data_IF_264078089569
#
_entry.id   IF_264078089569
#
_cell.length_a   1.000
_cell.length_b   1.000
_cell.length_c   1.000
_cell.angle_alpha   90.00
_cell.angle_beta   90.00
_cell.angle_gamma   90.00
#
_symmetry.space_group_name_H-M   'P 1'
#
loop_
_entity.id
_entity.type
_entity.pdbx_description
1 polymer ?
#
# COMPACT_ATOMS: atom_id res chain seq x y z
N UNK A 1 2.68 -12.73 -14.83
CA UNK A 1 1.95 -12.17 -13.54
C UNK A 1 3.48 -11.37 -13.28
N UNK A 2 3.33 -10.66 -12.55
CA UNK A 2 4.41 -9.85 -12.26
C UNK A 2 3.94 -9.60 -10.59
N UNK A 3 5.03 -10.67 -9.80
CA UNK A 3 5.18 -11.08 -8.61
C UNK A 3 6.53 -11.04 -7.70
N UNK A 4 6.97 -9.91 -6.92
CA UNK A 4 8.06 -9.89 -6.88
C UNK A 4 7.71 -8.84 -5.00
N UNK A 5 9.01 -9.34 -4.19
CA UNK A 5 9.05 -8.87 -3.18
C UNK A 5 10.19 -7.67 -2.66
N UNK A 6 9.79 -6.17 -2.13
CA UNK A 6 10.98 -5.55 -2.12
C UNK A 6 10.99 -5.18 -0.83
N UNK A 7 11.78 -4.66 -0.44
CA UNK A 7 12.12 -3.59 1.33
C UNK A 7 11.86 -2.04 0.80
N UNK A 8 10.96 -1.34 1.47
CA UNK A 8 10.30 0.14 1.34
C UNK A 8 11.92 0.40 1.77
N UNK A 9 12.44 1.52 1.53
CA UNK A 9 13.57 2.28 1.84
C UNK A 9 12.81 3.59 1.96
N UNK A 10 13.11 4.28 3.50
CA UNK A 10 12.13 5.75 3.70
C UNK A 10 13.45 5.59 4.92
N UNK A 11 13.64 7.11 5.01
CA UNK A 11 14.95 7.83 6.01
C UNK A 11 14.41 7.93 7.29
N UNK A 12 13.96 6.79 7.86
CA UNK A 12 13.37 6.72 9.23
C UNK A 12 13.79 7.54 10.57
N UNK A 13 15.26 7.56 10.42
CA UNK A 13 15.64 9.04 11.50
C UNK A 13 15.01 10.15 10.92
N UNK A 14 15.71 10.63 9.82
CA UNK A 14 14.91 11.98 9.30
C UNK A 14 13.65 12.03 9.59
N UNK A 15 13.07 11.28 9.37
CA UNK A 15 11.26 11.60 9.79
C UNK A 15 11.25 11.15 11.37
N UNK A 16 11.96 11.42 12.20
CA UNK A 16 11.77 10.98 13.92
C UNK A 16 11.66 9.71 14.34
N UNK A 17 11.70 8.62 13.55
CA UNK A 17 11.73 7.15 14.10
C UNK A 17 12.97 6.75 14.54
N UNK A 18 13.03 6.27 15.66
CA UNK A 18 14.17 5.70 16.15
C UNK A 18 14.78 4.80 15.80
N UNK A 19 13.73 3.47 15.07
CA UNK A 19 13.98 2.20 14.87
C UNK A 19 14.40 2.01 13.22
N UNK A 20 14.89 1.57 12.73
CA UNK A 20 14.82 1.31 10.92
C UNK A 20 13.37 0.61 10.83
N UNK A 21 12.65 0.70 9.85
CA UNK A 21 11.47 -0.01 9.22
C UNK A 21 12.19 -1.54 8.88
N UNK A 22 11.08 -2.03 8.55
CA UNK A 22 11.29 -3.30 8.14
C UNK A 22 10.35 -3.57 7.23
N UNK A 23 9.74 -3.07 6.63
CA UNK A 23 8.31 -2.95 5.64
C UNK A 23 8.46 -3.17 4.57
N UNK A 24 7.69 -3.96 4.01
CA UNK A 24 7.87 -4.78 2.23
C UNK A 24 6.91 -4.76 1.65
N UNK A 25 6.70 -4.55 0.53
CA UNK A 25 5.69 -4.84 -0.59
C UNK A 25 5.90 -6.08 -1.27
N UNK A 26 4.89 -6.59 -1.61
CA UNK A 26 5.00 -7.61 -2.87
C UNK A 26 3.24 -7.49 -3.32
N UNK A 27 4.22 -7.82 -4.78
CA UNK A 27 3.01 -7.37 -5.92
C UNK A 27 2.23 -8.56 -6.38
N UNK A 28 1.11 -8.12 -6.76
CA UNK A 28 0.34 -9.95 -7.72
C UNK A 28 -0.61 -8.84 -8.57
N UNK A 29 0.86 -8.55 -9.83
CA UNK A 29 -0.16 -7.93 -10.76
C UNK A 29 -0.24 -8.41 -12.00
N UNK A 30 -1.44 -8.76 -12.96
CA UNK A 30 -1.88 -9.39 -13.28
C UNK A 30 -1.12 -9.26 -14.74
N UNK A 31 -0.65 -9.84 -16.04
CA UNK A 31 -0.05 -9.67 -17.50
C UNK A 31 -0.90 -8.45 -18.24
N UNK A 32 0.24 -7.23 -18.64
CA UNK A 32 -1.30 -6.47 -19.23
C UNK A 32 -1.03 -7.40 -20.41
N UNK A 33 -2.52 -7.03 -21.25
CA UNK A 33 -2.74 -7.24 -22.83
C UNK A 33 -2.98 -6.18 -23.61
N UNK A 34 -2.15 -6.18 -25.06
CA UNK A 34 -2.21 -5.50 -25.54
C UNK A 34 -4.17 -4.69 -25.53
N UNK A 35 -3.92 -3.26 -25.85
CA UNK A 35 -5.05 -2.28 -25.72
C UNK A 35 -6.34 -3.11 -26.40
N UNK A 36 -6.43 -3.36 -27.39
CA UNK A 36 -7.29 -4.24 -28.38
C UNK A 36 -8.04 -5.11 -27.78
N UNK A 37 -7.60 -5.73 -26.87
CA UNK A 37 -7.38 -6.95 -26.29
C UNK A 37 -8.38 -7.02 -25.30
N UNK A 38 -7.95 -6.04 -24.36
CA UNK A 38 -8.28 -5.78 -22.88
C UNK A 38 -8.50 -3.89 -22.68
N UNK A 39 -9.32 -3.67 -23.41
CA UNK A 39 -9.88 -2.23 -22.89
C UNK A 39 -9.70 -1.19 -22.01
N UNK A 40 -10.03 -2.36 -20.92
CA UNK A 40 -10.08 -2.14 -19.27
C UNK A 40 -9.00 -1.93 -18.20
N UNK A 41 -8.77 -0.72 -17.93
CA UNK A 41 -8.45 -0.82 -16.90
C UNK A 41 -8.14 -1.42 -15.49
N UNK A 42 -7.55 -1.80 -14.59
CA UNK A 42 -8.19 -3.22 -13.69
C UNK A 42 -8.19 -2.01 -12.34
N UNK A 43 -8.74 -2.23 -11.17
CA UNK A 43 -8.79 -1.46 -9.88
C UNK A 43 -7.99 -2.11 -9.10
N UNK A 44 -6.98 -1.61 -8.84
CA UNK A 44 -5.99 -1.84 -7.68
C UNK A 44 -6.62 -2.36 -5.89
N UNK A 45 -6.07 -3.43 -5.07
CA UNK A 45 -6.40 -3.13 -3.86
C UNK A 45 -4.78 -3.15 -2.99
N UNK A 46 -4.81 -2.28 -2.03
CA UNK A 46 -3.44 -2.06 -1.17
C UNK A 46 -4.60 -3.27 0.34
N UNK A 47 -3.57 -4.38 -0.05
CA UNK A 47 -3.54 -5.05 1.60
C UNK A 47 -2.78 -4.85 2.95
N UNK A 48 -3.53 -4.26 3.83
CA UNK A 48 -2.73 -4.63 5.04
C UNK A 48 -3.07 -5.51 6.40
N UNK A 49 -2.31 -6.97 5.69
CA UNK A 49 -2.86 -8.13 6.74
C UNK A 49 -2.58 -7.80 8.32
N UNK A 50 -3.73 -8.26 9.39
CA UNK A 50 -3.25 -8.28 10.80
C UNK A 50 -1.95 -9.02 11.35
N UNK A 51 -2.65 -8.82 12.89
CA UNK A 51 -1.05 -9.63 13.36
C UNK A 51 -0.91 -8.87 14.97
N UNK A 52 -1.48 -7.95 15.01
CA UNK A 52 -1.01 -7.23 16.25
C UNK A 52 -0.62 -6.70 16.17
N UNK A 53 0.45 -6.47 15.53
CA UNK A 53 2.17 -5.64 15.07
C UNK A 53 3.09 -6.44 15.48
N UNK A 54 2.84 -7.81 16.02
CA UNK A 54 3.77 -8.46 16.13
C UNK A 54 4.38 -9.54 14.98
N UNK A 55 3.05 -9.60 14.50
CA UNK A 55 3.85 -10.48 13.26
C UNK A 55 2.28 -10.13 11.64
N UNK A 56 2.97 -10.90 11.11
CA UNK A 56 1.39 -10.46 9.81
C UNK A 56 1.25 -12.18 9.46
N UNK A 57 -0.42 -11.65 9.58
CA UNK A 57 -1.61 -13.11 9.54
C UNK A 57 -1.20 -13.21 8.05
N UNK A 58 -1.01 -14.51 7.97
CA UNK A 58 -0.74 -15.39 6.36
C UNK A 58 -1.97 -15.44 5.70
N UNK A 59 -3.05 -15.52 6.22
CA UNK A 59 -4.33 -15.31 5.83
C UNK A 59 -4.77 -14.37 5.04
N UNK A 60 -4.63 -13.20 5.61
CA UNK A 60 -5.14 -11.93 5.23
C UNK A 60 -3.83 -11.08 4.54
N UNK A 61 -3.16 -11.43 3.74
CA UNK A 61 -2.17 -11.34 2.97
C UNK A 61 -2.48 -11.82 1.65
N UNK A 62 -1.36 -12.48 1.36
CA UNK A 62 -1.24 -13.99 -0.08
C UNK A 62 -2.64 -14.48 -0.34
N UNK A 63 -3.41 -15.03 0.43
CA UNK A 63 -4.62 -15.70 0.22
C UNK A 63 -5.34 -14.87 -0.04
N UNK A 64 -5.48 -12.87 0.61
CA UNK A 64 -6.82 -12.67 -0.10
C UNK A 64 -6.01 -11.82 -1.60
N UNK A 65 -4.91 -11.62 -2.11
CA UNK A 65 -3.89 -10.58 -3.16
C UNK A 65 -4.82 -11.75 -4.04
N UNK A 66 -5.06 -13.03 -3.97
CA UNK A 66 -4.76 -14.02 -4.88
C UNK A 66 -6.36 -14.26 -5.41
N UNK A 67 -7.50 -13.96 -4.30
CA UNK A 67 -9.06 -13.69 -4.52
C UNK A 67 -9.29 -12.39 -4.96
N UNK A 68 -8.57 -11.84 -4.98
CA UNK A 68 -8.72 -10.32 -5.67
C UNK A 68 -8.18 -10.65 -6.80
N UNK A 69 -7.28 -11.15 -7.68
CA UNK A 69 -6.90 -11.73 -8.66
C UNK A 69 -8.16 -12.59 -9.42
N UNK A 70 -8.56 -13.11 -8.50
CA UNK A 70 -9.67 -14.03 -9.26
C UNK A 70 -10.71 -13.16 -9.64
N UNK A 71 -11.43 -11.80 -8.78
CA UNK A 71 -12.31 -11.02 -8.79
C UNK A 71 -11.69 -9.91 -10.29
N UNK A 72 -10.93 -10.18 -10.74
CA UNK A 72 -10.55 -8.84 -11.62
C UNK A 72 -9.41 -7.54 -11.59
N UNK A 73 -9.10 -7.79 -9.69
CA UNK A 73 -8.19 -6.99 -9.49
C UNK A 73 -6.89 -7.00 -9.69
N UNK A 74 -5.94 -6.09 -9.70
CA UNK A 74 -4.77 -6.36 -9.43
C UNK A 74 -4.31 -5.93 -7.35
N UNK A 75 -3.31 -6.96 -7.59
CA UNK A 75 -3.30 -6.62 -5.77
C UNK A 75 -1.62 -6.10 -5.31
N UNK A 76 -1.77 -5.52 -3.94
CA UNK A 76 -0.32 -5.39 -3.60
C UNK A 76 -0.45 -5.61 -2.39
N UNK A 77 0.46 -6.36 -1.62
CA UNK A 77 0.48 -6.76 0.18
C UNK A 77 1.58 -5.74 0.70
N UNK A 78 1.32 -5.02 1.35
CA UNK A 78 2.02 -4.25 2.29
C UNK A 78 2.34 -5.01 3.66
N UNK A 79 2.86 -5.36 3.77
CA UNK A 79 3.41 -6.08 5.44
C UNK A 79 4.40 -4.77 6.11
N UNK A 80 3.85 -3.93 6.65
CA UNK A 80 3.91 -2.51 7.71
C UNK A 80 4.95 -2.96 8.63
N UNK A 81 5.69 -2.11 9.02
CA UNK A 81 6.94 -2.25 10.25
C UNK A 81 5.98 -2.63 11.12
N UNK A 82 6.38 -4.10 12.11
CA UNK A 82 6.09 -4.51 13.29
C UNK A 82 6.86 -3.86 14.65
N UNK A 83 6.25 -4.05 15.60
CA UNK A 83 7.21 -4.06 17.02
C UNK A 83 8.71 -4.04 16.84
N UNK A 84 9.43 -3.31 17.43
CA UNK A 84 9.42 -2.26 18.04
C UNK A 84 8.97 -0.85 17.44
N UNK A 85 8.93 -0.92 15.99
CA UNK A 85 8.51 0.52 14.96
C UNK A 85 7.52 0.89 15.73
N UNK A 86 7.33 2.05 15.73
CA UNK A 86 5.73 2.64 16.38
C UNK A 86 5.24 3.73 15.28
N UNK A 87 3.89 3.95 15.05
CA UNK A 87 3.54 5.17 14.62
C UNK A 87 4.63 6.38 14.84
N UNK A 88 4.36 7.00 14.03
CA UNK A 88 3.96 7.01 12.80
C UNK A 88 4.82 6.68 11.00
N UNK A 89 5.13 5.67 11.73
CA UNK A 89 5.75 4.80 10.58
C UNK A 89 4.96 4.12 9.73
N UNK A 90 4.04 3.26 9.96
CA UNK A 90 3.20 2.34 9.45
C UNK A 90 2.77 3.49 8.50
N UNK A 91 2.06 4.33 8.82
CA UNK A 91 1.13 5.51 7.86
C UNK A 91 2.00 6.32 7.43
N UNK A 92 3.56 6.06 7.13
CA UNK A 92 4.57 6.56 6.18
C UNK A 92 4.72 5.81 5.17
N UNK A 93 4.53 3.99 5.42
CA UNK A 93 4.91 2.74 4.59
C UNK A 93 3.86 2.75 4.00
N UNK A 94 2.67 2.94 4.39
CA UNK A 94 1.36 3.39 3.51
C UNK A 94 1.25 4.26 2.73
N UNK A 95 1.80 5.46 3.02
CA UNK A 95 1.25 6.77 2.00
C UNK A 95 2.53 5.90 0.79
N UNK A 96 3.84 5.73 0.92
CA UNK A 96 4.93 5.00 0.33
C UNK A 96 4.34 4.13 -0.61
N UNK A 97 3.37 3.23 -0.12
CA UNK A 97 2.53 2.16 -1.10
C UNK A 97 1.50 2.73 -1.85
N UNK A 98 1.21 4.12 -1.51
CA UNK A 98 -0.20 4.38 -2.52
C UNK A 98 0.80 4.85 -3.41
N UNK A 99 1.77 5.87 -3.15
CA UNK A 99 2.38 6.74 -4.47
C UNK A 99 3.42 5.54 -5.33
N UNK A 100 3.99 4.25 -4.71
CA UNK A 100 4.47 3.36 -5.45
C UNK A 100 3.74 2.80 -6.90
N UNK A 101 1.98 2.51 -6.12
CA UNK A 101 0.96 2.18 -7.07
C UNK A 101 0.59 2.79 -7.74
N UNK A 102 0.63 4.52 -7.99
CA UNK A 102 0.56 4.98 -8.15
C UNK A 102 0.98 5.38 -9.83
N UNK A 103 2.79 5.64 -9.29
CA UNK A 103 3.59 5.74 -10.13
C UNK A 103 3.85 4.54 -11.56
N UNK A 104 3.26 3.82 -10.61
CA UNK A 104 3.56 1.87 -11.57
C UNK A 104 2.09 2.07 -12.27
N UNK A 105 0.78 2.49 -12.38
CA UNK A 105 -0.54 2.33 -12.73
C UNK A 105 -0.77 2.63 -13.95
N UNK A 106 0.41 3.49 -15.00
CA UNK A 106 -0.01 2.91 -16.27
C UNK A 106 0.43 2.11 -17.08
N UNK A 107 1.89 1.61 -16.18
CA UNK A 107 2.62 0.56 -16.73
C UNK A 107 2.02 -0.77 -16.16
N UNK A 108 0.95 -1.26 -15.24
CA UNK A 108 0.26 -2.39 -14.99
C UNK A 108 -1.32 -1.92 -15.63
N UNK A 109 -1.40 -1.40 -16.25
CA UNK A 109 -3.15 -1.21 -16.33
C UNK A 109 -4.13 -1.24 -15.69
N UNK A 110 -3.82 -0.13 -14.73
CA UNK A 110 -4.30 0.25 -13.40
C UNK A 110 -5.04 1.37 -13.47
N UNK A 111 -6.30 1.57 -13.18
CA UNK A 111 -6.84 2.61 -13.11
C UNK A 111 -6.59 3.44 -11.96
N UNK A 112 -5.73 4.27 -12.26
CA UNK A 112 -5.10 5.21 -11.04
C UNK A 112 -6.82 5.63 -10.16
N UNK A 113 -7.67 6.08 -10.56
CA UNK A 113 -9.09 6.01 -9.39
C UNK A 113 -9.64 5.38 -8.86
N UNK A 114 -8.96 4.26 -8.95
CA UNK A 114 -9.92 3.10 -8.59
C UNK A 114 -8.62 2.59 -7.60
N UNK A 115 -8.02 2.67 -6.69
CA UNK A 115 -6.94 2.31 -5.72
C UNK A 115 -7.24 1.96 -4.52
N UNK A 116 -7.82 1.08 -3.62
CA UNK A 116 -8.00 1.09 -2.37
C UNK A 116 -7.52 0.42 -1.47
N UNK A 117 -7.51 0.92 -0.39
CA UNK A 117 -6.43 0.44 0.82
C UNK A 117 -7.78 -0.63 1.85
N UNK A 118 -7.08 -1.78 2.06
CA UNK A 118 -7.97 -2.57 2.67
C UNK A 118 -7.17 -3.17 3.94
N UNK A 119 -7.58 -3.61 4.76
CA UNK A 119 -6.58 -3.72 6.04
C UNK A 119 -7.75 -4.80 7.26
N UNK A 120 -6.96 -5.71 7.91
CA UNK A 120 -7.75 -6.31 8.89
C UNK A 120 -6.88 -6.10 10.22
N UNK A 121 -7.72 -6.40 11.35
CA UNK A 121 -7.08 -5.63 12.66
C UNK A 121 -6.36 -4.64 12.73
N UNK A 122 -5.29 -5.06 13.07
CA UNK A 122 -3.63 -4.37 13.30
C UNK A 122 -3.39 -3.43 11.56
N UNK A 123 -3.54 -4.94 10.91
CA UNK A 123 -3.56 -4.26 9.61
C UNK A 123 -4.71 -2.99 9.00
N UNK A 124 -6.41 -3.45 9.66
CA UNK A 124 -7.39 -2.02 9.59
C UNK A 124 -6.55 -1.20 10.16
N UNK A 125 -6.29 -1.15 11.47
CA UNK A 125 -5.96 0.14 11.96
C UNK A 125 -4.89 0.97 10.69
N UNK A 126 -3.19 0.83 10.10
CA UNK A 126 -2.96 1.24 9.54
C UNK A 126 -4.18 1.55 8.06
N UNK A 127 -4.43 0.73 7.70
CA UNK A 127 -5.43 1.13 6.05
C UNK A 127 -6.11 2.77 6.95
N UNK A 128 -6.78 2.15 7.95
CA UNK A 128 -7.69 3.58 8.90
C UNK A 128 -6.84 4.72 8.74
N UNK A 129 -5.23 4.87 9.52
CA UNK A 129 -4.28 6.03 9.45
C UNK A 129 -4.53 6.80 7.96
N UNK A 130 -4.40 5.95 6.91
CA UNK A 130 -4.05 6.49 6.00
C UNK A 130 -4.94 6.91 5.19
N UNK A 131 -6.69 6.37 5.21
CA UNK A 131 -7.79 6.46 4.73
C UNK A 131 -8.46 7.69 5.48
N UNK A 132 -8.05 7.99 6.85
CA UNK A 132 -8.50 8.86 7.65
C UNK A 132 -8.04 10.09 7.40
N UNK A 133 -6.13 9.79 7.77
CA UNK A 133 -4.60 10.94 8.07
C UNK A 133 -3.92 11.08 6.46
N UNK A 134 -4.72 11.19 5.33
CA UNK A 134 -4.28 11.13 4.39
C UNK A 134 -4.03 12.71 3.86
N UNK A 135 -4.56 13.44 4.36
CA UNK A 135 -4.65 15.38 4.38
C UNK A 135 -3.80 15.73 5.88
N UNK A 136 -3.26 14.36 6.69
CA UNK A 136 -2.68 15.09 7.67
C UNK A 136 -1.57 15.71 7.57
N UNK A 137 -1.28 17.06 8.06
CA UNK A 137 0.06 17.78 8.59
C UNK A 137 1.19 16.76 8.85
N UNK A 138 1.18 15.84 9.67
CA UNK A 138 1.83 14.61 9.73
C UNK A 138 2.43 13.93 8.62
N UNK A 139 1.96 14.26 7.66
CA UNK A 139 2.66 13.71 5.75
C UNK A 139 3.51 14.90 5.53
N UNK A 140 3.00 16.15 6.11
CA UNK A 140 3.95 17.05 4.82
C UNK A 140 5.35 16.80 4.29
N UNK A 141 5.99 16.54 5.91
CA UNK A 141 7.67 16.64 5.42
C UNK A 141 7.72 15.14 4.78
N UNK A 142 7.32 14.09 4.98
CA UNK A 142 7.36 12.99 4.33
C UNK A 142 7.40 13.26 2.51
N UNK A 143 5.96 13.94 2.23
CA UNK A 143 5.69 14.12 1.21
C UNK A 143 6.01 15.56 -0.02
N UNK A 144 6.74 16.17 1.24
CA UNK A 144 7.38 17.21 0.50
C UNK A 144 9.03 17.45 0.36
N UNK A 145 9.71 16.15 0.96
CA UNK A 145 10.74 16.03 1.15
C UNK A 145 11.25 14.64 0.90
N UNK A 146 10.77 13.54 0.78
CA UNK A 146 10.83 12.46 0.63
C UNK A 146 10.29 11.73 -0.71
N UNK A 147 8.58 11.96 -0.47
CA UNK A 147 8.30 11.45 -1.93
C UNK A 147 8.06 12.13 -3.04
N UNK A 148 8.17 13.78 -3.01
CA UNK A 148 7.88 14.93 -3.67
C UNK A 148 6.30 14.48 -4.50
N UNK A 149 5.52 14.55 -3.40
CA UNK A 149 3.94 14.72 -4.44
C UNK A 149 2.73 15.18 -3.42
N UNK A 150 1.75 15.62 -3.72
CA UNK A 150 0.46 16.66 -3.22
C UNK A 150 0.08 15.02 -1.73
N UNK A 151 -0.53 15.79 -1.30
CA UNK A 151 -1.70 14.98 -0.41
C UNK A 151 -2.58 14.13 -1.29
N UNK A 152 -3.26 14.38 -2.01
CA UNK A 152 -3.76 13.74 -2.88
C UNK A 152 -3.39 12.38 -3.84
N UNK A 153 -2.32 12.72 -4.23
CA UNK A 153 -1.26 11.94 -5.22
C UNK A 153 -1.37 10.23 -3.69
N UNK A 154 -1.30 10.31 -2.72
CA UNK A 154 -1.39 9.26 -1.57
C UNK A 154 -2.61 8.81 -0.68
N UNK A 155 -3.71 9.35 -1.60
CA UNK A 155 -4.97 9.40 -0.93
C UNK A 155 -5.49 8.13 -1.48
N UNK A 156 -6.03 7.15 -0.80
CA UNK A 156 -6.83 5.88 -1.41
C UNK A 156 -8.11 6.32 -1.81
N UNK A 157 -9.03 5.83 -3.14
CA UNK A 157 -10.27 5.84 -3.84
C UNK A 157 -11.05 5.42 -2.95
N UNK A 158 -10.97 4.49 -1.72
CA UNK A 158 -11.69 3.41 -1.61
C UNK A 158 -11.09 3.01 -0.25
N UNK A 159 -11.81 2.90 1.18
CA UNK A 159 -11.13 2.24 2.06
C UNK A 159 -11.50 0.74 2.66
N UNK A 160 -11.39 -0.48 3.25
CA UNK A 160 -12.72 -1.73 3.53
C UNK A 160 -11.39 -2.25 4.54
N UNK A 161 -12.59 -1.92 5.95
CA UNK A 161 -11.96 -2.21 7.68
C UNK A 161 -12.37 -3.53 7.48
N UNK A 162 -11.94 -4.80 8.35
CA UNK A 162 -12.32 -6.05 8.75
C UNK A 162 -11.50 -5.75 9.81
#
# INVERSE_FOLDING_TARGET
>A
MLHETFTIELPYEELGIKQQGSATITTYIKDVFPKDQDPFKRPLIVICPGGGYNHHSPREGEAIAIKMLDMGYNAVVLRYSLAPVTYPAQLFEAAYTMKYVRDNAAEWDVDPDKIIIAGFSAGGHVAGLLGTGWNSKRLDYLLENVLHCSHEYVKPDGMLLG
#
